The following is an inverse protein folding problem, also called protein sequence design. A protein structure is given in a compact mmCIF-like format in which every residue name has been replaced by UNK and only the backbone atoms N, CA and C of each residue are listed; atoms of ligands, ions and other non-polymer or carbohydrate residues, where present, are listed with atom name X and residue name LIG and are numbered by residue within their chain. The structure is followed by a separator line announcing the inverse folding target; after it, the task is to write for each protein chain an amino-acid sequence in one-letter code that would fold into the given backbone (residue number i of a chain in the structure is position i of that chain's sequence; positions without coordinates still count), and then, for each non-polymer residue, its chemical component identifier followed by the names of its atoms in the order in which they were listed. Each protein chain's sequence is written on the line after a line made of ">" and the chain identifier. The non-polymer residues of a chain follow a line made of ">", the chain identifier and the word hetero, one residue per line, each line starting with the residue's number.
data_IF_425119514813
#
_entry.id   IF_425119514813
#
_cell.length_a   1.000
_cell.length_b   1.000
_cell.length_c   1.000
_cell.angle_alpha   90.00
_cell.angle_beta   90.00
_cell.angle_gamma   90.00
#
_symmetry.space_group_name_H-M   'P 1'
#
loop_
_entity.id
_entity.type
_entity.pdbx_description
1 polymer ?
#
# COMPACT_ATOMS: atom_id res chain seq x y z
N UNK A 1 9.99 6.16 3.80
CA UNK A 1 9.18 7.23 4.06
C UNK A 1 8.61 6.55 4.79
N UNK A 2 8.01 5.63 4.80
CA UNK A 2 6.52 5.62 5.94
C UNK A 2 7.65 5.29 7.22
N UNK A 3 8.41 5.61 7.61
CA UNK A 3 8.97 5.95 9.05
C UNK A 3 8.69 7.38 9.21
N UNK A 4 9.11 8.54 8.54
CA UNK A 4 9.45 9.84 8.29
C UNK A 4 7.48 10.05 9.21
N UNK A 5 6.74 9.34 8.57
CA UNK A 5 5.19 9.74 9.02
C UNK A 5 4.52 9.50 10.38
N UNK A 6 5.43 8.32 10.79
CA UNK A 6 5.13 7.42 11.68
C UNK A 6 5.85 7.74 13.22
N UNK A 7 6.81 9.03 12.50
CA UNK A 7 8.04 9.27 13.50
C UNK A 7 7.20 10.45 14.55
N UNK A 8 6.56 11.47 13.23
CA UNK A 8 6.21 12.84 13.71
C UNK A 8 4.02 13.07 13.98
N UNK A 9 4.13 11.73 13.84
CA UNK A 9 2.45 11.63 14.26
C UNK A 9 2.04 10.62 15.38
N UNK A 10 0.54 11.07 15.89
CA UNK A 10 0.64 10.45 16.81
C UNK A 10 -0.53 8.98 16.40
N UNK A 11 -0.29 7.70 16.51
CA UNK A 11 -0.54 6.80 16.42
C UNK A 11 -2.19 6.61 15.41
N UNK A 12 -2.92 7.20 16.03
CA UNK A 12 -4.58 6.93 15.98
C UNK A 12 -4.22 8.21 14.74
N UNK A 13 -3.72 9.36 14.64
CA UNK A 13 -3.44 10.31 13.49
C UNK A 13 -3.30 9.83 12.02
N UNK A 14 -2.06 9.42 12.32
CA UNK A 14 -1.38 8.07 10.61
C UNK A 14 -2.30 7.19 10.51
N UNK A 15 -2.70 6.28 11.33
CA UNK A 15 -3.26 5.07 11.23
C UNK A 15 -4.81 5.64 10.09
N UNK A 16 -5.35 6.51 10.31
CA UNK A 16 -6.51 7.60 9.61
C UNK A 16 -6.08 7.55 8.42
N UNK A 17 -5.10 7.84 7.94
CA UNK A 17 -4.19 8.67 6.81
C UNK A 17 -3.43 7.59 5.92
N UNK A 18 -3.09 6.50 6.68
CA UNK A 18 -2.35 5.53 5.62
C UNK A 18 -3.14 4.39 5.20
N UNK A 19 -2.95 4.31 4.13
CA UNK A 19 -4.00 3.35 3.37
C UNK A 19 -2.69 2.22 2.39
N UNK A 20 -2.63 1.13 2.70
CA UNK A 20 -1.60 -0.32 2.04
C UNK A 20 -2.80 -0.68 1.18
N UNK A 21 -1.90 0.14 -0.40
CA UNK A 21 -2.49 -0.91 -1.67
C UNK A 21 -1.24 -1.63 -1.93
N UNK A 22 -1.72 -3.38 -1.83
CA UNK A 22 -0.97 -4.42 -2.24
C UNK A 22 -0.60 -4.00 -3.91
N UNK A 23 0.42 -3.84 -4.70
CA UNK A 23 0.90 -3.71 -5.96
C UNK A 23 0.34 -4.73 -6.49
N UNK A 24 0.93 -6.18 -6.07
CA UNK A 24 0.58 -7.36 -6.70
C UNK A 24 -0.92 -8.29 -5.69
N UNK A 25 -1.47 -9.23 -5.84
CA UNK A 25 -2.08 -9.56 -5.32
C UNK A 25 -1.75 -10.62 -4.64
N UNK A 26 -0.58 -10.70 -4.27
CA UNK A 26 -0.07 -11.30 -2.92
C UNK A 26 -0.80 -10.68 -1.59
N UNK A 27 -1.20 -11.52 -0.74
CA UNK A 27 -2.12 -11.61 0.40
C UNK A 27 -0.83 -11.54 1.66
N UNK A 28 0.54 -11.86 1.15
CA UNK A 28 1.44 -12.54 1.87
C UNK A 28 2.04 -10.74 2.62
N UNK A 29 1.95 -9.82 1.40
CA UNK A 29 2.71 -8.76 1.69
C UNK A 29 1.97 -7.85 3.49
N UNK A 30 0.47 -7.84 3.33
CA UNK A 30 -0.32 -7.64 4.50
C UNK A 30 0.39 -8.21 5.93
N UNK A 31 0.30 -9.94 5.56
CA UNK A 31 0.86 -10.57 6.64
C UNK A 31 2.57 -10.32 6.86
N UNK A 32 3.26 -10.00 6.13
CA UNK A 32 4.45 -9.62 6.42
C UNK A 32 4.45 -8.11 6.88
N UNK A 33 3.86 -7.39 6.52
CA UNK A 33 3.61 -6.55 7.23
C UNK A 33 3.38 -6.59 9.13
N UNK A 34 2.29 -7.43 9.58
CA UNK A 34 2.00 -7.78 10.53
C UNK A 34 3.09 -8.42 11.28
N UNK A 35 4.11 -9.25 10.81
CA UNK A 35 5.15 -9.74 11.74
C UNK A 35 6.55 -9.17 11.80
N UNK A 36 6.19 -7.66 10.82
CA UNK A 36 7.62 -6.76 10.69
C UNK A 36 8.22 -6.38 12.09
N UNK A 37 9.31 -5.97 11.32
CA UNK A 37 10.50 -5.92 12.55
C UNK A 37 11.75 -5.39 11.86
N UNK A 38 11.84 -4.15 12.41
CA UNK A 38 12.86 -3.05 11.87
C UNK A 38 14.22 -3.66 11.21
N UNK A 39 14.61 -4.56 12.58
CA UNK A 39 15.78 -5.21 12.74
C UNK A 39 16.20 -6.29 11.53
N UNK A 40 15.40 -6.82 11.17
CA UNK A 40 15.30 -7.50 9.49
C UNK A 40 14.96 -6.61 8.77
N UNK A 41 14.53 -5.77 8.94
CA UNK A 41 14.99 -4.54 7.64
C UNK A 41 16.04 -4.20 7.20
N UNK A 42 16.57 -3.99 5.83
CA UNK A 42 17.55 -3.94 5.17
C UNK A 42 17.23 -2.64 3.86
N UNK A 43 18.20 -1.88 3.84
CA UNK A 43 18.08 -0.33 2.73
C UNK A 43 19.61 -0.73 2.02
N UNK A 44 19.12 -0.51 0.47
CA UNK A 44 20.31 -0.77 -0.36
C UNK A 44 21.62 0.04 -0.50
N UNK A 45 21.18 0.74 1.01
CA UNK A 45 22.87 2.05 1.31
C UNK A 45 23.15 1.57 2.22
N UNK A 46 24.35 1.10 2.62
CA UNK A 46 24.35 0.88 4.51
C UNK A 46 24.66 2.08 5.23
N UNK A 47 24.88 3.33 4.28
CA UNK A 47 25.04 4.38 4.83
C UNK A 47 23.19 5.14 5.07
N UNK A 48 22.42 4.85 4.26
CA UNK A 48 21.54 5.35 4.53
C UNK A 48 20.75 4.84 5.48
N UNK A 49 21.23 2.99 5.71
CA UNK A 49 20.74 2.08 6.69
C UNK A 49 20.94 2.46 8.57
N UNK A 50 21.56 3.06 8.05
CA UNK A 50 22.69 3.30 9.82
C UNK A 50 22.24 4.69 10.41
N UNK A 51 22.24 5.68 9.17
CA UNK A 51 21.48 7.00 10.01
C UNK A 51 19.90 6.94 9.75
N UNK A 52 19.26 5.87 9.26
CA UNK A 52 17.63 5.73 9.54
C UNK A 52 17.44 4.81 10.89
N UNK A 53 18.33 3.97 10.91
CA UNK A 53 18.10 3.19 12.37
C UNK A 53 18.57 3.67 13.43
N UNK A 54 19.90 5.15 13.40
CA UNK A 54 19.29 5.86 14.71
C UNK A 54 18.76 6.54 14.46
N UNK A 55 17.96 7.10 14.02
CA UNK A 55 16.62 8.26 13.91
C UNK A 55 15.60 6.95 14.64
N UNK A 56 15.34 5.68 14.10
CA UNK A 56 14.30 4.44 14.51
C UNK A 56 14.97 4.38 16.15
N UNK A 57 15.84 4.54 16.39
CA UNK A 57 16.24 4.03 17.95
C UNK A 57 16.22 5.01 18.50
N UNK A 58 16.80 6.48 18.33
CA UNK A 58 16.00 8.18 19.27
C UNK A 58 14.77 8.17 19.34
N UNK A 59 13.62 7.62 18.74
CA UNK A 59 12.17 7.96 18.73
C UNK A 59 11.38 6.25 19.36
N UNK A 60 12.18 5.15 19.13
CA UNK A 60 11.85 3.88 20.13
C UNK A 60 11.53 3.43 19.09
N UNK A 61 12.41 1.93 18.90
CA UNK A 61 12.19 0.93 18.18
C UNK A 61 11.06 0.05 18.04
N UNK A 62 10.77 -0.32 19.28
CA UNK A 62 9.55 -1.02 19.65
C UNK A 62 8.18 0.03 19.10
N UNK A 63 8.22 1.04 19.36
CA UNK A 63 7.35 1.72 19.10
C UNK A 63 6.87 1.57 17.69
N UNK A 64 8.15 1.79 16.99
CA UNK A 64 7.98 1.36 15.44
C UNK A 64 7.34 0.65 14.71
N UNK A 65 7.94 -0.89 15.23
CA UNK A 65 7.77 -2.29 15.32
C UNK A 65 5.96 -2.12 15.31
N UNK A 66 5.43 -1.85 16.59
CA UNK A 66 4.21 -1.51 16.83
C UNK A 66 3.14 -0.95 16.29
N UNK A 67 3.70 0.52 15.78
CA UNK A 67 2.99 0.65 14.47
C UNK A 67 2.76 0.32 13.34
N UNK A 68 3.61 0.09 13.05
CA UNK A 68 3.50 -0.86 11.31
C UNK A 68 2.80 -2.00 11.56
N UNK A 69 2.85 -2.84 12.61
CA UNK A 69 2.09 -4.35 13.00
C UNK A 69 0.53 -3.73 12.84
N UNK A 70 0.27 -2.80 13.26
CA UNK A 70 -1.10 -1.89 14.03
C UNK A 70 -1.82 -1.76 12.68
N UNK A 71 -0.90 -0.73 11.78
CA UNK A 71 -1.89 -0.60 10.91
C UNK A 71 -1.62 -1.55 9.97
N UNK A 72 -1.09 -2.89 9.42
CA UNK A 72 -1.48 -4.08 8.81
C UNK A 72 -2.38 -4.63 8.75
N UNK A 73 -2.24 -4.97 10.74
CA UNK A 73 -4.22 -5.75 11.31
C UNK A 73 -4.60 -5.06 10.73
N UNK A 74 -4.88 -3.75 10.95
CA UNK A 74 -6.24 -2.73 10.11
C UNK A 74 -6.40 -2.76 9.13
N UNK A 75 -5.92 -2.59 8.48
CA UNK A 75 -6.20 -3.01 6.81
C UNK A 75 -6.24 -4.66 6.85
N UNK A 76 -5.94 -5.48 7.11
CA UNK A 76 -6.18 -6.82 7.01
C UNK A 76 -8.05 -7.18 7.43
N UNK A 77 -8.08 -6.47 8.23
CA UNK A 77 -9.62 -6.49 8.92
C UNK A 77 -10.18 -6.01 8.34
N UNK A 78 -9.96 -4.33 7.19
CA UNK A 78 -10.73 -3.81 6.25
C UNK A 78 -10.61 -4.44 5.20
N UNK A 79 -9.91 -5.12 4.72
CA UNK A 79 -9.99 -5.94 3.45
C UNK A 79 -10.99 -7.36 3.40
N UNK A 80 -11.12 -8.48 4.59
CA UNK A 80 -11.88 -9.45 4.88
C UNK A 80 -13.28 -8.70 4.70
N UNK A 81 -13.38 -6.96 5.22
CA UNK A 81 -15.29 -6.79 5.29
C UNK A 81 -15.39 -6.44 3.91
N UNK A 82 -14.22 -6.14 3.28
CA UNK A 82 -14.81 -5.81 1.87
C UNK A 82 -14.88 -7.45 0.93
N UNK A 83 -14.25 -8.39 1.31
CA UNK A 83 -14.50 -9.76 0.21
C UNK A 83 -15.96 -10.40 0.87
N UNK A 84 -16.68 -9.69 2.16
CA UNK A 84 -17.80 -10.54 2.27
C UNK A 84 -18.80 -9.78 1.30
N UNK A 85 -18.33 -8.40 0.94
CA UNK A 85 -19.37 -7.80 0.32
C UNK A 85 -18.81 -7.72 -1.41
N UNK A 86 -19.09 -8.84 -2.16
CA UNK A 86 -19.15 -9.00 -3.66
C UNK A 86 -19.45 -7.43 -4.20
N UNK A 87 -18.24 -6.95 -4.72
CA UNK A 87 -18.35 -5.99 -5.47
C UNK A 87 -19.02 -6.31 -6.96
N UNK A 88 -20.22 -6.08 -7.51
CA UNK A 88 -21.18 -5.77 -8.34
C UNK A 88 -19.99 -5.17 -9.37
N UNK A 89 -19.18 -5.54 -9.96
CA UNK A 89 -18.14 -5.07 -11.31
C UNK A 89 -19.55 -4.71 -12.32
N UNK A 90 -19.93 -3.41 -12.30
CA UNK A 90 -21.19 -3.08 -13.25
C UNK A 90 -20.04 -2.58 -13.82
N UNK A 91 -19.13 -3.17 -15.04
CA UNK A 91 -18.89 -2.99 -16.67
C UNK A 91 -19.95 -2.10 -17.20
N UNK A 92 -20.45 -0.74 -16.93
CA UNK A 92 -21.03 0.18 -17.83
C UNK A 92 -19.84 0.70 -18.84
N UNK A 93 -19.24 0.16 -19.39
CA UNK A 93 -19.03 0.23 -20.69
C UNK A 93 -19.53 1.55 -21.41
N UNK A 94 -19.97 2.52 -21.36
CA UNK A 94 -20.33 3.65 -21.96
C UNK A 94 -19.53 4.47 -22.99
N UNK A 95 -19.41 3.67 -24.26
CA UNK A 95 -18.90 3.98 -25.43
C UNK A 95 -19.52 5.00 -25.77
N UNK A 96 -18.82 6.29 -25.66
CA UNK A 96 -19.64 7.87 -26.04
C UNK A 96 -19.41 7.65 -27.99
N UNK A 97 -20.52 6.88 -28.61
CA UNK A 97 -20.49 7.22 -29.69
C UNK A 97 -20.94 8.73 -30.44
N UNK A 98 -20.04 9.08 -30.85
CA UNK A 98 -19.94 10.57 -31.24
C UNK A 98 -18.38 10.79 -31.51
N UNK A 99 -17.82 10.32 -32.87
CA UNK A 99 -17.00 11.16 -33.63
C UNK A 99 -16.78 10.50 -34.94
N UNK A 100 -17.02 10.81 -35.84
CA UNK A 100 -16.16 10.60 -37.32
C UNK A 100 -16.51 9.69 -37.46
N UNK A 101 -16.87 9.48 -39.24
CA UNK A 101 -16.85 8.51 -40.39
C UNK A 101 -16.06 7.58 -40.76
N UNK A 102 -16.26 6.48 -41.30
CA UNK A 102 -15.57 5.32 -41.32
C UNK A 102 -15.20 6.06 -43.30
N UNK A 103 -13.41 6.11 -43.43
CA UNK A 103 -13.20 5.97 -44.56
C UNK A 103 -12.55 4.55 -44.82
N UNK A 104 -12.84 4.22 -45.54
CA UNK A 104 -13.11 2.46 -46.25
C UNK A 104 -11.12 2.78 -47.23
N UNK A 105 -10.67 2.57 -46.71
CA UNK A 105 -9.27 2.24 -47.73
C UNK A 105 -9.10 0.53 -47.73
N UNK A 106 -9.27 0.30 -49.01
CA UNK A 106 -9.64 -1.44 -49.13
C UNK A 106 -7.76 -1.34 -49.59
N UNK A 107 -7.25 -3.35 -49.01
CA UNK A 107 -6.30 -3.43 -49.32
C UNK A 107 -7.09 -5.20 -50.14
N UNK A 108 -6.07 -5.08 -51.52
CA UNK A 108 -6.57 -6.18 -52.43
C UNK A 108 -5.61 -7.17 -52.21
N UNK A 109 -6.15 -8.45 -51.91
CA UNK A 109 -5.37 -9.39 -52.80
C UNK A 109 -6.53 -10.42 -53.79
#
# INVERSE_FOLDING_TARGET
>A
ELFTILAFQRKHQAMKRIQLIPVNHETDAIEALTNFNVANATCYSPFDETRIMSIIDAVGRNEFNEKISTLARQQRNACIRIRGLSPKIHTKTHWNRNREHPVSIGYMN
#
